data_IF_049832917136
#
_entry.id   IF_049832917136
#
_cell.length_a   1.000
_cell.length_b   1.000
_cell.length_c   1.000
_cell.angle_alpha   90.00
_cell.angle_beta   90.00
_cell.angle_gamma   90.00
#
_symmetry.space_group_name_H-M   'P 1'
#
loop_
_entity.id
_entity.type
_entity.pdbx_description
1 polymer ?
#
# COMPACT_ATOMS: atom_id res chain seq x y z
N UNK A 1 21.15 11.41 -6.99
CA UNK A 1 19.56 10.63 -6.28
C UNK A 1 20.45 9.28 -5.90
N UNK A 2 20.08 9.23 -4.18
CA UNK A 2 19.92 7.85 -3.80
C UNK A 2 19.46 6.68 -4.29
N UNK A 3 20.25 6.05 -4.62
CA UNK A 3 19.91 4.43 -5.63
C UNK A 3 18.91 3.95 -4.39
N UNK A 4 19.18 3.96 -3.47
CA UNK A 4 18.60 3.37 -1.89
C UNK A 4 17.21 3.53 -1.95
N UNK A 5 16.75 4.87 -2.28
CA UNK A 5 15.70 5.49 -2.15
C UNK A 5 14.35 4.95 -3.20
N UNK A 6 15.01 4.57 -4.67
CA UNK A 6 13.99 4.45 -5.54
C UNK A 6 12.92 3.50 -5.64
N UNK A 7 13.75 1.91 -5.14
CA UNK A 7 12.21 1.35 -4.61
C UNK A 7 10.84 1.86 -4.08
N UNK A 8 11.48 2.62 -3.15
CA UNK A 8 10.23 2.91 -1.83
C UNK A 8 9.21 4.50 -3.06
N UNK A 9 10.09 4.95 -3.45
CA UNK A 9 9.19 6.03 -4.31
C UNK A 9 8.45 5.18 -5.59
N UNK A 10 8.77 4.63 -6.17
CA UNK A 10 8.13 3.99 -6.74
C UNK A 10 6.75 3.07 -6.15
N UNK A 11 6.99 2.32 -5.13
CA UNK A 11 6.19 1.55 -4.68
C UNK A 11 5.00 2.82 -4.07
N UNK A 12 5.42 3.69 -3.41
CA UNK A 12 4.40 4.83 -2.88
C UNK A 12 3.72 5.35 -3.55
N UNK A 13 4.22 5.21 -5.12
CA UNK A 13 3.48 6.16 -5.86
C UNK A 13 2.73 5.14 -7.09
N UNK A 14 2.78 3.86 -7.01
CA UNK A 14 1.43 3.39 -7.16
C UNK A 14 0.83 3.05 -6.50
N UNK A 15 1.19 2.65 -4.96
CA UNK A 15 -0.04 2.81 -3.72
C UNK A 15 -0.98 4.11 -4.13
N UNK A 16 -0.35 5.34 -4.34
CA UNK A 16 -1.23 6.39 -4.63
C UNK A 16 -2.19 6.47 -5.85
N UNK A 17 -1.91 6.12 -6.74
CA UNK A 17 -2.66 5.56 -8.09
C UNK A 17 -3.39 4.64 -7.68
N UNK A 18 -3.45 3.39 -7.24
CA UNK A 18 -4.38 2.31 -7.28
C UNK A 18 -4.68 2.39 -5.90
N UNK A 19 -4.60 2.53 -4.83
CA UNK A 19 -4.67 3.03 -3.43
C UNK A 19 -6.23 3.09 -3.17
N UNK A 20 -6.07 4.11 -3.63
CA UNK A 20 -7.67 4.97 -3.26
C UNK A 20 -8.74 4.61 -3.96
N UNK A 21 -8.99 3.41 -5.05
CA UNK A 21 -9.77 2.42 -5.55
C UNK A 21 -9.61 1.48 -5.25
N UNK A 22 -8.86 0.34 -4.36
CA UNK A 22 -8.49 -0.66 -4.07
C UNK A 22 -9.29 -0.40 -2.71
N UNK A 23 -9.27 0.68 -1.84
CA UNK A 23 -9.46 0.89 -0.21
C UNK A 23 -11.06 1.47 -0.15
N UNK A 24 -11.28 1.59 -1.50
CA UNK A 24 -12.82 2.62 -1.80
C UNK A 24 -13.69 1.69 -0.91
N UNK A 25 -14.37 2.54 0.14
CA UNK A 25 -15.34 2.19 1.22
C UNK A 25 -15.19 0.96 2.09
N UNK A 26 -13.64 1.40 2.34
CA UNK A 26 -13.05 0.70 3.96
C UNK A 26 -13.36 1.99 4.53
N UNK A 27 -13.56 1.75 5.69
CA UNK A 27 -13.51 2.66 6.72
C UNK A 27 -12.48 3.42 7.48
N UNK A 28 -11.28 2.65 7.28
CA UNK A 28 -10.10 3.39 7.78
C UNK A 28 -9.01 2.70 6.56
N UNK A 29 -8.72 3.51 5.22
CA UNK A 29 -7.55 2.70 4.82
C UNK A 29 -6.54 2.81 5.31
N UNK A 30 -6.34 3.76 5.76
CA UNK A 30 -4.65 3.53 6.53
C UNK A 30 -4.37 2.28 7.30
N UNK A 31 -5.27 2.00 7.99
CA UNK A 31 -5.09 1.02 8.59
C UNK A 31 -5.00 0.04 7.72
N UNK A 32 -6.20 -0.51 7.08
CA UNK A 32 -6.34 -1.19 6.03
C UNK A 32 -4.73 -1.51 5.16
N UNK A 33 -4.55 -0.30 4.60
CA UNK A 33 -3.22 -0.38 4.47
C UNK A 33 -1.69 -0.49 4.58
N UNK A 34 -2.15 -0.52 6.06
CA UNK A 34 -0.77 -1.22 7.45
C UNK A 34 -1.04 -2.82 7.28
N UNK A 35 -2.47 -3.00 7.33
CA UNK A 35 -2.22 -5.03 7.64
C UNK A 35 -2.33 -5.12 6.36
N UNK A 36 -2.16 -5.15 5.45
CA UNK A 36 -1.21 -5.60 3.89
C UNK A 36 0.19 -5.20 3.96
N UNK A 37 1.35 -4.83 5.24
CA UNK A 37 2.49 -4.46 5.30
C UNK A 37 3.27 -4.61 6.36
N UNK A 38 1.84 -5.33 7.16
CA UNK A 38 2.31 -5.53 8.51
C UNK A 38 3.56 -6.49 8.62
N UNK A 39 3.68 -7.68 7.67
CA UNK A 39 4.59 -9.04 7.90
C UNK A 39 5.34 -8.65 7.44
N UNK A 40 6.32 -9.96 7.43
CA UNK A 40 8.12 -9.96 6.49
C UNK A 40 7.21 -9.57 4.87
N UNK A 41 6.23 -10.42 4.51
CA UNK A 41 5.90 -10.29 3.19
C UNK A 41 4.38 -9.35 3.05
N UNK A 42 4.03 -8.88 1.76
CA UNK A 42 3.09 -8.45 1.64
C UNK A 42 2.12 -9.43 1.29
N UNK A 43 0.46 -9.08 2.08
CA UNK A 43 -0.47 -9.81 2.30
C UNK A 43 -1.23 -10.13 2.00
N UNK A 44 -0.75 -10.99 0.13
CA UNK A 44 -1.64 -11.23 -1.09
C UNK A 44 -2.98 -11.92 -0.62
N UNK A 45 -3.56 -12.54 0.44
CA UNK A 45 -4.77 -13.28 0.64
C UNK A 45 -5.45 -11.81 1.10
N UNK A 46 -5.18 -11.34 2.56
CA UNK A 46 -5.62 -10.17 2.43
C UNK A 46 -6.00 -8.99 1.63
N UNK A 47 -5.59 -8.84 0.31
CA UNK A 47 -5.25 -7.79 -0.87
C UNK A 47 -5.94 -8.47 -1.82
N UNK A 48 -6.50 -9.96 -1.54
CA UNK A 48 -7.13 -10.35 -2.89
C UNK A 48 -8.67 -10.61 -2.30
N UNK A 49 -9.01 -10.54 -1.37
CA UNK A 49 -10.21 -10.22 -0.01
C UNK A 49 -10.52 -8.79 -0.20
N UNK A 50 -9.87 -7.74 -0.91
CA UNK A 50 -9.58 -6.22 -0.81
C UNK A 50 -11.01 -6.46 -1.97
N UNK A 51 -9.78 -7.27 -3.24
CA UNK A 51 -10.15 -6.95 -5.10
C UNK A 51 -11.20 -7.87 -4.72
N UNK A 52 -11.75 -8.79 -4.30
CA UNK A 52 -13.20 -9.36 -4.50
C UNK A 52 -14.34 -8.37 -4.04
N UNK A 53 -14.30 -7.41 -3.16
CA UNK A 53 -14.74 -6.83 -2.64
C UNK A 53 -15.41 -5.72 -4.07
N UNK A 54 -14.86 -5.50 -4.71
CA UNK A 54 -14.62 -4.43 -5.93
C UNK A 54 -14.20 -5.13 -7.13
N UNK A 55 -15.07 -6.14 -7.84
CA UNK A 55 -14.76 -7.30 -9.20
C UNK A 55 -14.87 -6.07 -10.11
N UNK A 56 -15.66 -4.88 -10.62
CA UNK A 56 -16.03 -4.34 -11.31
C UNK A 56 -14.50 -3.39 -11.82
N UNK A 57 -13.63 -3.36 -10.75
CA UNK A 57 -11.88 -3.25 -10.84
C UNK A 57 -11.08 -3.52 -10.16
N UNK A 58 -11.39 -5.26 -10.69
CA UNK A 58 -10.47 -6.14 -10.06
C UNK A 58 -9.03 -6.38 -11.64
N UNK A 59 -9.78 -6.50 -12.55
CA UNK A 59 -8.85 -6.81 -13.77
C UNK A 59 -7.99 -5.51 -14.19
N UNK A 60 -8.56 -4.04 -13.68
CA UNK A 60 -6.92 -2.92 -13.17
C UNK A 60 -6.03 -3.02 -12.30
N UNK A 61 -6.73 -3.19 -10.91
CA UNK A 61 -6.17 -3.26 -9.59
C UNK A 61 -5.21 -4.17 -9.43
N UNK A 62 -5.94 -5.77 -9.80
CA UNK A 62 -5.09 -7.02 -9.88
C UNK A 62 -3.45 -7.29 -10.62
N UNK A 63 -2.89 -6.80 -11.69
CA UNK A 63 -1.89 -6.09 -12.08
C UNK A 63 -1.04 -5.84 -11.00
N UNK A 64 -1.67 -4.38 -11.09
CA UNK A 64 -1.00 -3.46 -9.60
C UNK A 64 -0.42 -3.97 -8.75
N UNK A 65 -1.27 -4.23 -8.10
CA UNK A 65 -1.72 -5.06 -6.80
C UNK A 65 -0.59 -6.00 -6.44
N UNK A 66 0.01 -7.20 -7.70
CA UNK A 66 0.62 -8.28 -7.59
C UNK A 66 2.19 -7.81 -7.62
N UNK A 67 2.05 -7.12 -8.70
CA UNK A 67 3.14 -6.07 -8.77
C UNK A 67 3.92 -5.16 -7.66
N UNK A 68 2.76 -4.35 -6.65
CA UNK A 68 3.41 -4.37 -5.60
C UNK A 68 3.72 -4.95 -4.26
N UNK A 69 3.31 -6.11 -4.16
CA UNK A 69 3.43 -7.11 -3.41
C UNK A 69 4.78 -7.84 -3.62
N UNK A 70 5.41 -8.07 -5.06
CA UNK A 70 6.52 -8.53 -5.28
C UNK A 70 7.81 -7.62 -5.09
N UNK A 71 7.36 -6.31 -5.20
CA UNK A 71 8.24 -4.98 -4.66
C UNK A 71 8.41 -4.73 -3.13
N UNK A 72 7.01 -5.25 -2.57
CA UNK A 72 7.29 -5.17 -1.40
C UNK A 72 8.01 -6.11 -0.31
N UNK A 73 8.29 -7.20 -1.11
CA UNK A 73 9.08 -8.43 -0.99
C UNK A 73 10.27 -8.38 -0.95
N UNK A 74 10.62 -7.79 -2.17
CA UNK A 74 11.83 -7.60 -2.59
C UNK A 74 12.64 -6.71 -1.62
N UNK A 75 11.78 -5.77 -1.00
CA UNK A 75 12.79 -4.57 0.16
C UNK A 75 13.22 -5.29 1.09
N UNK A 76 14.34 -4.47 1.40
CA UNK A 76 15.11 -4.95 2.48
C UNK A 76 14.31 -4.41 4.45
N UNK A 77 14.82 -5.57 5.45
CA UNK A 77 13.49 -4.42 6.48
C UNK A 77 13.88 -3.33 6.74
N UNK A 78 14.95 -2.65 6.65
CA UNK A 78 14.82 -0.88 6.63
C UNK A 78 13.98 -0.38 6.28
N UNK A 79 13.92 -0.41 4.58
CA UNK A 79 13.06 0.11 3.44
C UNK A 79 11.50 -0.71 3.89
N UNK A 80 10.64 -1.64 4.14
CA UNK A 80 10.21 -1.97 4.62
C UNK A 80 9.22 -1.15 5.83
N UNK A 81 10.31 -0.85 7.18
CA UNK A 81 10.22 -0.03 8.46
C UNK A 81 9.72 1.09 7.64
N UNK A 82 10.84 1.72 6.62
CA UNK A 82 10.48 3.17 6.69
C UNK A 82 9.31 3.61 5.60
N UNK A 83 8.60 2.65 4.61
CA UNK A 83 7.38 2.20 4.08
C UNK A 83 6.02 2.38 5.16
N UNK A 84 6.28 1.38 6.59
CA UNK A 84 5.63 1.77 7.74
C UNK A 84 5.20 3.00 8.01
N UNK A 85 6.14 3.78 8.58
CA UNK A 85 6.48 5.05 9.01
C UNK A 85 5.86 6.49 8.37
N UNK A 86 5.92 6.15 6.80
CA UNK A 86 5.17 7.01 5.31
C UNK A 86 3.51 6.81 5.98
N UNK A 87 3.18 5.56 5.89
CA UNK A 87 1.51 5.15 6.05
C UNK A 87 1.26 6.02 7.34
N UNK A 88 1.80 5.58 8.55
CA UNK A 88 1.35 6.32 9.62
C UNK A 88 1.41 8.07 9.61
N UNK A 89 2.88 8.52 9.13
CA UNK A 89 3.05 9.80 8.81
C UNK A 89 2.04 10.56 7.92
N UNK A 90 1.30 9.89 6.97
CA UNK A 90 0.41 10.24 6.03
C UNK A 90 -1.05 10.27 7.07
N UNK A 91 -1.60 9.42 7.66
CA UNK A 91 -2.75 9.22 8.22
C UNK A 91 -2.82 10.23 9.42
N UNK A 92 -1.91 10.55 10.21
CA UNK A 92 -1.39 12.00 11.36
C UNK A 92 -1.74 13.53 10.16
N UNK A 93 -0.81 13.40 9.42
CA UNK A 93 -1.36 14.93 8.00
C UNK A 93 -2.73 14.66 7.68
N UNK A 94 -3.02 13.75 7.11
CA UNK A 94 -4.29 13.79 6.56
C UNK A 94 -5.40 14.32 7.80
N UNK A 95 -5.48 13.29 9.39
CA UNK A 95 -6.47 13.56 10.40
C UNK A 95 -6.03 15.12 10.84
N UNK A 96 -4.81 15.83 10.45
CA UNK A 96 -4.39 17.11 11.19
C UNK A 96 -5.29 18.83 10.32
N UNK A 97 -5.48 18.19 8.63
CA UNK A 97 -6.27 18.89 7.87
C UNK A 97 -7.65 18.72 7.83
N UNK A 98 -7.97 17.58 8.21
CA UNK A 98 -9.44 18.02 8.63
C UNK A 98 -10.13 18.33 10.04
N UNK A 99 -9.42 18.96 11.05
CA UNK A 99 -9.59 19.72 12.07
C UNK A 99 -9.63 21.28 11.62
#
# INVERSE_FOLDING_TARGET
>A
MSPTLEPIHTLTQRMRMHGPRLLAGVPDPHDELMSLVWGPRFDREHAMGLVARQPEHAALTLPALLDAADRFDALHTGAKHRLRQLIVRHRALGESLSM
#
